data_IF_125133445741
#
_entry.id   IF_125133445741
#
_cell.length_a   1.000
_cell.length_b   1.000
_cell.length_c   1.000
_cell.angle_alpha   90.00
_cell.angle_beta   90.00
_cell.angle_gamma   90.00
#
_symmetry.space_group_name_H-M   'P 1'
#
loop_
_entity.id
_entity.type
_entity.pdbx_description
1 polymer ?
#
# COMPACT_ATOMS: atom_id res chain seq x y z
N UNK A 1 -16.86 -1.69 24.12
CA UNK A 1 -17.17 -0.26 23.96
C UNK A 1 -17.37 0.97 22.87
N UNK A 2 -17.19 2.00 23.20
CA UNK A 2 -17.18 3.50 22.03
C UNK A 2 -16.46 3.32 21.31
N UNK A 3 -15.40 2.60 21.81
CA UNK A 3 -14.04 3.29 20.15
C UNK A 3 -14.17 2.13 19.86
N UNK A 4 -14.19 0.86 20.15
CA UNK A 4 -14.70 -0.14 18.94
C UNK A 4 -15.91 -0.19 17.75
N UNK A 5 -16.86 0.94 18.44
CA UNK A 5 -18.01 0.75 17.35
C UNK A 5 -17.51 1.98 16.60
N UNK A 6 -16.95 3.13 16.72
CA UNK A 6 -16.28 4.22 16.28
C UNK A 6 -15.35 3.53 15.10
N UNK A 7 -14.36 2.88 15.30
CA UNK A 7 -13.67 1.78 14.72
C UNK A 7 -14.45 1.29 13.21
N UNK A 8 -15.33 0.37 13.95
CA UNK A 8 -16.31 -0.65 12.46
C UNK A 8 -17.28 0.48 11.88
N UNK A 9 -17.53 1.94 12.09
CA UNK A 9 -18.15 2.44 11.70
C UNK A 9 -17.17 3.15 10.54
N UNK A 10 -15.96 3.82 10.64
CA UNK A 10 -14.89 4.55 9.65
C UNK A 10 -14.50 3.20 8.59
N UNK A 11 -14.30 1.34 9.52
CA UNK A 11 -13.95 0.91 8.29
C UNK A 11 -15.20 0.35 7.51
N UNK A 12 -16.09 0.63 7.86
CA UNK A 12 -17.47 0.58 6.55
C UNK A 12 -17.53 1.84 5.91
N UNK A 13 -17.65 2.78 6.26
CA UNK A 13 -17.30 3.87 5.70
C UNK A 13 -16.17 3.79 4.61
N UNK A 14 -14.95 3.71 4.68
CA UNK A 14 -14.23 3.47 4.02
C UNK A 14 -14.03 2.81 2.85
N UNK A 15 -14.45 1.32 3.29
CA UNK A 15 -15.03 0.25 2.28
C UNK A 15 -15.99 0.94 0.89
N UNK A 16 -16.92 1.38 1.40
CA UNK A 16 -18.30 2.13 0.82
C UNK A 16 -17.08 3.39 -0.12
N UNK A 17 -16.52 4.20 0.33
CA UNK A 17 -15.90 5.10 -0.08
C UNK A 17 -15.17 4.96 -0.92
N UNK A 18 -14.26 4.00 -1.31
CA UNK A 18 -13.22 3.47 -1.71
C UNK A 18 -13.51 2.44 -3.18
N UNK A 19 -15.27 2.29 -3.16
CA UNK A 19 -15.78 1.75 -4.10
C UNK A 19 -16.89 3.37 -5.29
N UNK A 20 -16.71 4.39 -4.82
CA UNK A 20 -16.74 5.37 -5.61
C UNK A 20 -16.06 5.66 -6.84
N UNK A 21 -16.69 5.54 -7.87
CA UNK A 21 -15.80 5.95 -9.35
C UNK A 21 -16.57 7.35 -9.64
N UNK A 22 -15.18 8.18 -9.97
CA UNK A 22 -15.19 9.57 -10.58
C UNK A 22 -14.92 9.52 -11.84
N UNK A 23 -15.85 10.02 -12.70
CA UNK A 23 -15.54 10.26 -14.04
C UNK A 23 -15.63 11.30 -14.44
N UNK A 24 -14.55 11.89 -15.14
CA UNK A 24 -14.53 13.41 -15.07
C UNK A 24 -15.49 14.23 -16.39
N UNK A 25 -16.11 13.18 -17.56
CA UNK A 25 -16.52 13.67 -18.84
C UNK A 25 -17.40 12.93 -19.01
N UNK A 26 -18.80 12.83 -19.18
CA UNK A 26 -19.07 14.21 -18.04
C UNK A 26 -19.51 13.89 -16.72
N UNK A 27 -19.16 14.67 -15.60
CA UNK A 27 -18.86 14.40 -14.04
C UNK A 27 -19.94 13.65 -13.56
N UNK A 28 -19.84 12.35 -13.17
CA UNK A 28 -20.29 11.22 -12.62
C UNK A 28 -20.05 10.99 -11.60
N UNK A 29 -21.06 10.13 -10.73
CA UNK A 29 -20.19 9.31 -9.72
C UNK A 29 -20.81 8.23 -9.91
N UNK A 30 -20.29 7.07 -9.53
CA UNK A 30 -20.76 5.73 -10.08
C UNK A 30 -20.44 4.34 -8.82
N UNK A 31 -21.43 3.83 -7.82
CA UNK A 31 -20.55 2.81 -7.67
C UNK A 31 -20.96 1.20 -8.24
N UNK A 32 -19.88 0.39 -8.34
CA UNK A 32 -20.15 0.02 -9.59
C UNK A 32 -19.23 -1.60 -9.32
N UNK A 33 -19.20 -2.39 -10.07
CA UNK A 33 -18.31 -3.62 -10.31
C UNK A 33 -17.13 -3.08 -10.73
N UNK A 34 -16.35 -3.49 -10.25
CA UNK A 34 -14.54 -3.41 -10.98
C UNK A 34 -14.40 -3.90 -12.01
N UNK A 35 -13.86 -3.08 -13.26
CA UNK A 35 -12.85 -3.68 -13.69
C UNK A 35 -11.59 -3.20 -14.25
N UNK A 36 -10.71 -4.18 -14.20
CA UNK A 36 -9.11 -3.81 -13.81
C UNK A 36 -9.01 -3.76 -15.29
N UNK A 37 -7.77 -2.82 -15.52
CA UNK A 37 -6.82 -2.87 -16.76
C UNK A 37 -6.02 -4.26 -17.20
N UNK A 38 -5.26 -4.28 -15.96
CA UNK A 38 -4.11 -5.96 -16.06
C UNK A 38 -4.97 -6.71 -16.09
N UNK A 39 -4.68 -7.69 -16.81
CA UNK A 39 -4.96 -9.19 -17.53
C UNK A 39 -4.44 -10.42 -17.51
N UNK A 40 -4.87 -11.56 -17.97
CA UNK A 40 -4.23 -12.90 -17.41
C UNK A 40 -3.05 -12.84 -17.52
N UNK A 41 -2.41 -12.18 -19.03
CA UNK A 41 -1.15 -12.31 -19.47
C UNK A 41 0.01 -11.38 -18.93
N UNK A 42 -0.60 -10.15 -18.02
CA UNK A 42 -0.23 -9.58 -17.24
C UNK A 42 0.46 -9.81 -15.98
N UNK A 43 -0.26 -11.40 -15.51
CA UNK A 43 0.00 -12.42 -14.30
C UNK A 43 1.24 -13.15 -13.87
N UNK A 44 1.77 -13.57 -15.73
CA UNK A 44 3.05 -14.14 -15.72
C UNK A 44 4.32 -13.57 -15.90
N UNK A 45 3.96 -12.30 -16.72
CA UNK A 45 4.91 -11.44 -17.04
C UNK A 45 5.38 -10.82 -15.60
N UNK A 46 4.82 -10.48 -14.80
CA UNK A 46 4.62 -10.14 -13.78
C UNK A 46 5.20 -11.08 -12.54
N UNK A 47 4.90 -12.41 -12.63
CA UNK A 47 5.52 -13.13 -11.65
C UNK A 47 6.51 -13.53 -11.81
N UNK A 48 7.27 -13.47 -13.00
CA UNK A 48 8.32 -14.26 -13.31
C UNK A 48 9.31 -13.52 -13.05
N UNK A 49 9.49 -12.16 -12.85
CA UNK A 49 10.44 -11.48 -12.88
C UNK A 49 10.24 -10.72 -11.26
N UNK A 50 9.18 -11.53 -9.75
CA UNK A 50 9.43 -11.11 -8.79
C UNK A 50 10.17 -11.46 -8.42
N UNK A 51 10.94 -11.42 -7.04
CA UNK A 51 11.51 -11.08 -6.00
C UNK A 51 11.38 -11.53 -4.71
N UNK A 52 11.43 -12.08 -3.41
CA UNK A 52 11.27 -11.66 -2.24
C UNK A 52 12.17 -10.09 -2.02
N UNK A 53 11.32 -9.17 -1.34
CA UNK A 53 11.67 -7.89 -1.04
C UNK A 53 11.51 -7.04 -2.06
N UNK A 54 10.59 -7.22 -3.27
CA UNK A 54 10.53 -6.85 -3.99
C UNK A 54 9.04 -5.65 -3.53
N UNK A 55 9.16 -4.22 -3.77
CA UNK A 55 7.93 -3.52 -3.53
C UNK A 55 7.24 -3.19 -4.55
N UNK A 56 5.94 -3.84 -4.38
CA UNK A 56 4.75 -3.81 -5.11
C UNK A 56 3.82 -2.89 -4.67
N UNK A 57 3.84 -1.55 -6.06
CA UNK A 57 2.97 -0.74 -5.95
C UNK A 57 1.84 -1.28 -7.06
N UNK A 58 0.17 -0.59 -6.81
CA UNK A 58 -0.55 -0.45 -7.36
C UNK A 58 -1.89 0.80 -7.57
N UNK A 59 -2.01 1.02 -8.40
CA UNK A 59 -3.19 2.38 -8.35
C UNK A 59 -4.40 1.60 -9.52
N UNK A 60 -5.15 2.34 -9.15
CA UNK A 60 -6.45 2.74 -9.90
C UNK A 60 -6.85 3.88 -10.50
N UNK A 61 -7.49 3.61 -11.59
CA UNK A 61 -8.14 4.93 -12.49
C UNK A 61 -9.37 5.36 -11.90
N UNK A 62 -9.43 6.97 -12.03
CA UNK A 62 -10.83 7.05 -11.86
C UNK A 62 -11.72 6.83 -10.07
N UNK A 63 -11.03 6.58 -9.12
CA UNK A 63 -11.56 5.97 -7.77
C UNK A 63 -11.65 7.55 -7.30
N UNK A 64 -12.28 7.37 -5.90
CA UNK A 64 -12.12 8.61 -5.48
C UNK A 64 -11.35 8.73 -4.11
N UNK A 65 -10.94 7.95 -3.72
CA UNK A 65 -9.68 7.56 -3.04
C UNK A 65 -8.61 8.22 -3.47
N UNK A 66 -8.06 8.04 -4.63
CA UNK A 66 -6.90 7.93 -5.65
C UNK A 66 -6.68 9.65 -5.57
N UNK A 67 -7.86 10.41 -5.15
CA UNK A 67 -7.86 12.03 -5.50
C UNK A 67 -7.30 12.29 -4.10
N UNK A 68 -7.43 11.78 -3.06
CA UNK A 68 -6.59 11.88 -1.69
C UNK A 68 -5.39 11.74 -1.38
N UNK A 69 -5.17 10.12 -2.36
CA UNK A 69 -3.35 10.18 -1.85
C UNK A 69 -2.62 10.68 -3.33
N UNK A 70 -1.77 11.51 -2.78
CA UNK A 70 -0.79 12.28 -4.25
C UNK A 70 0.36 11.20 -4.77
N UNK A 71 -0.56 10.96 -5.69
CA UNK A 71 0.86 9.92 -7.20
C UNK A 71 -0.07 9.25 -8.09
N UNK A 72 0.55 8.08 -8.16
CA UNK A 72 0.41 7.66 -9.51
C UNK A 72 0.11 6.10 -9.08
N UNK A 73 0.11 6.23 -7.30
CA UNK A 73 -0.22 4.67 -7.26
C UNK A 73 -0.13 4.87 -5.49
N UNK A 74 -1.58 4.16 -5.21
CA UNK A 74 -2.16 4.73 -4.12
C UNK A 74 -2.13 3.50 -2.58
N UNK A 75 -1.20 2.23 -3.37
CA UNK A 75 -1.37 1.61 -2.46
C UNK A 75 0.24 0.71 -2.35
N UNK A 76 0.89 0.29 -1.56
CA UNK A 76 2.26 -0.35 -1.46
C UNK A 76 1.96 -1.54 -0.39
N UNK A 77 2.66 -2.48 -1.20
CA UNK A 77 3.09 -3.97 0.16
C UNK A 77 4.68 -4.28 -0.52
N UNK A 78 5.24 -5.69 0.07
CA UNK A 78 6.39 -6.40 -0.16
C UNK A 78 5.90 -7.59 -0.55
N UNK A 79 6.25 -8.20 -1.60
CA UNK A 79 6.27 -9.04 -2.00
C UNK A 79 7.29 -10.51 -1.32
N UNK A 80 6.58 -11.06 -0.49
CA UNK A 80 7.51 -12.36 0.53
C UNK A 80 7.98 -13.53 -0.46
N UNK A 81 7.66 -13.90 -1.80
CA UNK A 81 7.93 -14.88 -2.38
C UNK A 81 6.36 -16.05 -2.01
N UNK A 82 6.48 -17.15 -2.75
CA UNK A 82 5.23 -18.13 -2.85
C UNK A 82 4.06 -17.09 -3.41
N UNK A 83 4.21 -16.13 -4.53
CA UNK A 83 2.63 -15.13 -4.69
C UNK A 83 2.43 -14.80 -3.53
N UNK A 84 2.78 -13.88 -2.80
CA UNK A 84 2.37 -13.80 -1.85
C UNK A 84 2.79 -12.09 -1.49
N UNK A 85 2.13 -11.95 -0.92
CA UNK A 85 2.21 -9.84 -0.55
C UNK A 85 1.65 -9.46 0.77
N UNK A 86 2.54 -9.22 0.89
CA UNK A 86 2.48 -8.18 2.43
C UNK A 86 2.11 -7.33 2.61
N UNK A 87 0.45 -6.55 2.80
CA UNK A 87 0.56 -5.28 3.13
C UNK A 87 -0.43 -4.77 3.65
N UNK A 88 -0.40 -3.67 4.35
CA UNK A 88 -1.06 -3.21 5.24
C UNK A 88 -2.84 -2.43 4.67
N UNK A 89 -3.93 -2.93 5.11
CA UNK A 89 -5.28 -2.95 4.97
C UNK A 89 -5.86 -3.16 5.94
N UNK A 90 -6.95 -2.47 5.98
CA UNK A 90 -8.07 -3.24 7.24
C UNK A 90 -8.45 -4.13 6.92
N UNK A 91 -8.64 -4.43 7.86
CA UNK A 91 -8.33 -4.00 9.48
C UNK A 91 -7.04 -4.22 10.05
N UNK A 92 -5.98 -4.60 9.19
CA UNK A 92 -4.88 -5.30 10.12
C UNK A 92 -3.69 -5.43 8.86
N UNK A 93 -2.52 -5.37 9.12
CA UNK A 93 -1.31 -5.89 7.79
C UNK A 93 -1.54 -7.46 7.92
N UNK A 94 -1.45 -7.90 6.64
CA UNK A 94 -2.29 -8.99 6.04
C UNK A 94 -1.36 -9.60 4.90
N UNK A 95 -1.62 -10.62 4.48
CA UNK A 95 -1.44 -11.42 3.22
C UNK A 95 -2.42 -11.38 2.27
N UNK A 96 -2.08 -11.09 0.98
CA UNK A 96 -3.01 -11.40 -0.15
C UNK A 96 -2.18 -12.71 -1.66
N UNK A 97 -3.06 -12.93 -1.85
CA UNK A 97 -2.03 -13.60 -3.49
C UNK A 97 -1.72 -12.50 -4.27
N UNK A 98 -1.12 -13.08 -5.19
CA UNK A 98 -0.19 -12.12 -6.43
C UNK A 98 -1.97 -11.79 -7.30
N UNK A 99 -2.34 -12.70 -7.39
CA UNK A 99 -3.51 -12.72 -8.52
C UNK A 99 -4.17 -11.64 -7.85
N UNK A 100 -5.44 -11.62 -6.81
CA UNK A 100 -6.12 -10.72 -6.02
C UNK A 100 -4.97 -9.08 -5.76
N UNK A 101 -3.54 -9.59 -5.52
CA UNK A 101 -2.92 -8.25 -5.81
C UNK A 101 -2.90 -6.92 -7.20
N UNK A 102 -2.83 -7.86 -8.41
CA UNK A 102 -3.16 -7.74 -9.43
C UNK A 102 -4.53 -7.25 -9.62
N UNK A 103 -5.77 -7.62 -9.18
CA UNK A 103 -6.76 -6.54 -9.43
C UNK A 103 -6.58 -4.98 -9.23
N UNK A 104 -5.84 -4.30 -9.95
CA UNK A 104 -5.41 -2.93 -10.43
C UNK A 104 -5.69 -2.66 -11.78
N UNK A 105 -5.44 -1.24 -11.89
CA UNK A 105 -5.24 -1.00 -13.23
C UNK A 105 -3.82 -0.28 -13.32
N UNK A 106 -3.06 0.25 -12.60
CA UNK A 106 -1.56 0.14 -12.64
C UNK A 106 -1.02 -0.80 -12.01
N UNK A 107 -0.06 -1.27 -11.89
CA UNK A 107 1.21 -1.56 -11.00
C UNK A 107 2.49 -1.27 -11.64
N UNK A 108 3.67 -1.34 -10.30
CA UNK A 108 4.86 -1.05 -10.55
C UNK A 108 5.47 -2.52 -9.73
N UNK A 109 6.83 -2.18 -10.03
CA UNK A 109 7.97 -3.72 -9.31
C UNK A 109 8.16 -2.42 -9.12
N UNK A 110 9.28 -2.19 -7.80
CA UNK A 110 10.54 -1.71 -7.34
C UNK A 110 11.00 -2.40 -6.52
N UNK A 111 12.64 -2.83 -7.29
CA UNK A 111 13.27 -3.32 -6.51
C UNK A 111 14.30 -2.93 -5.79
N UNK A 112 14.43 -2.59 -4.73
CA UNK A 112 15.30 -1.62 -3.87
C UNK A 112 16.76 -2.15 -4.06
N UNK A 113 17.81 -1.02 -4.75
CA UNK A 113 18.95 -1.00 -5.01
C UNK A 113 19.85 -1.64 -3.18
N UNK A 114 19.69 -2.60 -2.68
CA UNK A 114 20.34 -2.79 -1.56
C UNK A 114 20.57 -4.04 -1.17
N UNK A 115 21.39 -4.16 -0.46
CA UNK A 115 21.93 -5.97 -0.61
C UNK A 115 20.75 -7.12 -0.45
N UNK A 116 21.20 -8.22 -1.02
CA UNK A 116 20.14 -9.20 -1.18
C UNK A 116 19.62 -9.21 0.61
N UNK A 117 20.21 -9.39 1.47
CA UNK A 117 20.34 -9.88 3.17
C UNK A 117 19.32 -8.34 3.71
N UNK A 118 19.36 -7.25 3.34
CA UNK A 118 18.57 -6.32 3.36
C UNK A 118 17.14 -6.79 2.82
N UNK A 119 16.84 -7.06 1.69
CA UNK A 119 15.66 -7.91 1.29
C UNK A 119 15.05 -8.89 1.99
N UNK A 120 15.87 -9.70 2.42
CA UNK A 120 15.64 -10.84 3.17
C UNK A 120 14.99 -10.41 4.71
N UNK A 121 15.87 -9.43 5.40
CA UNK A 121 15.61 -8.77 6.53
C UNK A 121 14.07 -8.09 6.56
N UNK A 122 13.82 -7.13 5.51
CA UNK A 122 12.60 -6.55 5.10
C UNK A 122 11.53 -8.02 4.64
N UNK A 123 11.82 -8.57 4.73
CA UNK A 123 10.74 -9.85 4.36
C UNK A 123 10.39 -10.03 6.03
N UNK A 124 11.72 -10.97 6.59
CA UNK A 124 11.15 -11.14 7.71
C UNK A 124 10.44 -10.24 8.70
N UNK A 125 10.82 -8.51 8.43
CA UNK A 125 10.41 -7.83 9.40
C UNK A 125 8.60 -7.59 8.67
N UNK A 126 8.08 -7.82 7.71
CA UNK A 126 6.73 -7.34 6.85
C UNK A 126 6.07 -9.02 7.82
N UNK A 127 6.41 -10.20 7.74
CA UNK A 127 5.96 -11.04 8.45
C UNK A 127 5.68 -10.96 10.25
N UNK A 128 6.80 -10.01 10.41
CA UNK A 128 6.68 -10.11 12.33
C UNK A 128 5.59 -8.66 12.34
N UNK A 129 5.47 -8.44 11.53
CA UNK A 129 4.41 -7.15 11.26
C UNK A 129 2.93 -7.58 10.86
N UNK A 130 2.41 -8.53 10.65
CA UNK A 130 1.25 -9.53 10.12
C UNK A 130 0.36 -9.21 11.71
N UNK A 131 -0.58 -8.42 11.45
CA UNK A 131 -1.92 -8.73 12.58
C UNK A 131 -1.71 -7.42 12.65
N UNK A 132 -1.04 -6.16 12.50
CA UNK A 132 -0.54 -5.13 13.48
C UNK A 132 -1.98 -4.27 12.83
N UNK A 133 -2.33 -3.62 13.34
CA UNK A 133 -3.83 -2.61 13.14
C UNK A 133 -3.08 -1.67 11.94
N UNK A 134 -4.63 -1.28 10.94
CA UNK A 134 -4.46 -0.53 10.02
C UNK A 134 -4.20 0.91 10.85
N UNK A 135 -3.09 1.89 10.08
CA UNK A 135 -3.12 3.60 10.68
C UNK A 135 -4.26 4.62 9.48
N UNK A 136 -5.06 4.58 10.40
CA UNK A 136 -6.20 5.91 9.88
C UNK A 136 -5.45 7.21 9.79
N UNK A 137 -4.94 7.41 10.65
CA UNK A 137 -3.91 8.90 10.53
C UNK A 137 -2.87 9.11 9.62
N UNK A 138 -2.34 7.93 9.27
CA UNK A 138 -1.36 8.55 7.98
C UNK A 138 -0.18 9.17 8.61
N UNK A 139 0.25 8.75 10.22
CA UNK A 139 1.15 9.41 11.03
C UNK A 139 2.21 9.23 11.27
N UNK A 140 3.13 9.21 10.68
CA UNK A 140 5.09 8.17 10.94
C UNK A 140 5.37 8.96 12.14
N UNK A 141 4.86 9.78 12.58
CA UNK A 141 5.57 11.00 13.91
C UNK A 141 5.40 10.05 14.91
N UNK A 142 4.09 9.51 15.29
CA UNK A 142 3.32 9.06 16.45
C UNK A 142 3.86 7.28 16.35
N UNK A 143 5.17 7.45 17.41
CA UNK A 143 5.95 6.37 17.66
C UNK A 143 5.23 5.07 18.88
N UNK A 144 3.93 5.80 19.88
CA UNK A 144 3.44 5.42 20.77
C UNK A 144 2.29 4.54 20.24
N UNK A 145 1.39 5.12 18.88
CA UNK A 145 0.60 3.37 17.78
C UNK A 145 0.96 2.76 17.17
N UNK A 146 1.16 1.45 17.30
CA UNK A 146 2.08 0.58 16.51
C UNK A 146 0.82 0.06 15.65
N UNK A 147 0.53 0.82 14.65
CA UNK A 147 -0.39 0.90 13.53
C UNK A 147 0.48 1.09 12.03
N UNK A 148 -0.15 0.67 11.02
CA UNK A 148 0.69 1.18 9.94
C UNK A 148 -0.43 1.22 9.07
N UNK A 149 0.00 2.32 7.94
CA UNK A 149 -0.89 2.43 6.37
C UNK A 149 0.19 1.28 5.97
N UNK A 150 -0.25 1.16 4.40
CA UNK A 150 0.68 0.39 3.89
C UNK A 150 2.20 1.29 2.96
N UNK A 151 2.14 2.35 2.89
CA UNK A 151 3.49 3.22 2.89
C UNK A 151 4.63 2.75 4.14
N UNK A 152 4.14 2.83 5.12
CA UNK A 152 4.65 2.80 6.98
C UNK A 152 4.92 1.63 6.75
N UNK A 153 4.07 0.92 6.54
CA UNK A 153 4.62 -0.73 6.50
C UNK A 153 5.77 -0.79 5.64
N UNK A 154 5.98 -0.42 4.44
CA UNK A 154 7.15 -0.11 3.25
C UNK A 154 8.35 0.11 4.45
N UNK A 155 8.06 1.29 4.33
CA UNK A 155 9.05 2.33 4.81
C UNK A 155 9.87 2.33 6.50
N UNK A 156 9.16 1.09 6.95
CA UNK A 156 9.43 0.10 8.38
C UNK A 156 10.10 -0.74 7.97
N UNK A 157 9.78 -2.01 7.21
CA UNK A 157 10.86 -2.81 6.95
C UNK A 157 12.19 -2.57 6.06
N UNK A 158 12.23 -1.14 5.38
CA UNK A 158 13.16 -0.93 4.75
C UNK A 158 14.32 0.41 5.60
N UNK A 159 13.48 1.17 6.69
CA UNK A 159 14.05 2.10 7.48
C UNK A 159 15.77 1.87 8.12
N UNK A 160 16.21 0.56 8.16
CA UNK A 160 17.84 0.73 8.21
C UNK A 160 18.48 1.26 6.67
N UNK A 161 18.38 1.29 5.94
CA UNK A 161 19.06 1.70 4.82
C UNK A 161 18.26 2.88 4.00
N UNK A 162 17.12 3.27 4.62
CA UNK A 162 16.33 4.65 4.11
C UNK A 162 17.32 5.50 3.13
N UNK A 163 18.48 5.90 3.98
CA UNK A 163 19.16 6.90 3.19
C UNK A 163 19.84 6.52 1.92
N UNK A 164 20.16 4.93 1.81
CA UNK A 164 20.79 4.46 0.60
C UNK A 164 19.54 4.47 -0.69
N UNK A 165 18.52 4.27 -0.21
CA UNK A 165 17.40 4.18 -1.19
C UNK A 165 16.98 5.81 -1.60
N UNK A 166 17.42 6.78 -0.60
CA UNK A 166 16.85 8.49 -0.90
C UNK A 166 15.46 8.41 0.06
N UNK A 167 15.07 7.78 0.45
CA UNK A 167 14.14 7.57 1.10
C UNK A 167 13.65 8.88 2.60
N UNK A 168 13.26 9.81 2.21
CA UNK A 168 12.90 11.06 3.44
C UNK A 168 11.53 11.07 3.74
N UNK A 169 10.86 11.18 4.99
CA UNK A 169 9.63 11.76 5.50
C UNK A 169 9.21 12.81 4.66
N UNK A 170 8.58 13.35 4.82
CA UNK A 170 7.64 14.79 3.78
C UNK A 170 6.85 15.04 5.37
N UNK A 171 6.66 16.25 5.50
CA UNK A 171 5.98 17.17 6.02
C UNK A 171 4.72 17.61 5.08
N UNK A 172 3.66 17.00 5.54
CA UNK A 172 2.42 16.95 5.04
C UNK A 172 1.47 18.47 5.74
N UNK A 173 2.16 18.85 6.79
CA UNK A 173 1.34 20.43 7.35
C UNK A 173 0.67 19.76 8.52
N UNK A 174 0.00 20.13 9.01
CA UNK A 174 -0.17 19.97 10.58
C UNK A 174 0.61 18.89 11.69
N UNK A 175 2.37 19.23 11.28
CA UNK A 175 2.49 18.69 12.04
C UNK A 175 2.95 17.22 11.48
N UNK A 176 2.42 16.50 10.68
CA UNK A 176 2.31 14.98 10.13
C UNK A 176 3.81 14.99 9.28
N UNK A 177 3.89 13.78 9.30
CA UNK A 177 5.44 13.90 8.62
C UNK A 177 4.62 12.45 7.55
N UNK A 178 4.97 11.97 6.43
CA UNK A 178 3.82 11.26 5.82
C UNK A 178 5.16 10.82 4.13
N UNK A 179 4.94 9.28 4.59
CA UNK A 179 5.70 8.92 3.18
C UNK A 179 4.40 7.85 2.05
N UNK A 180 4.83 8.64 0.94
CA UNK A 180 3.87 7.96 0.41
C UNK A 180 3.99 6.72 -0.89
N UNK A 181 3.32 6.11 -1.43
CA UNK A 181 3.41 4.49 -2.38
C UNK A 181 4.43 5.36 -4.01
N UNK A 182 4.02 5.97 -4.13
CA UNK A 182 5.09 6.93 -5.39
C UNK A 182 6.60 6.89 -4.54
N UNK A 183 6.80 7.47 -3.30
CA UNK A 183 8.34 7.99 -2.95
C UNK A 183 8.89 6.82 -2.69
N UNK A 184 8.41 5.44 -2.84
CA UNK A 184 9.43 4.07 -2.81
C UNK A 184 9.92 4.42 -4.51
N UNK A 185 9.33 4.93 -5.79
CA UNK A 185 10.03 5.36 -6.98
C UNK A 185 11.20 5.78 -6.67
N UNK A 186 11.74 6.47 -5.64
CA UNK A 186 13.35 7.40 -6.12
C UNK A 186 14.33 6.58 -5.64
#
# INVERSE_FOLDING_TARGET
SKQMSLYKIQTKFLQWFSHIKVYKTPLWLTVGPTSYKLKGDDYYSVRDQLRPGDILLRGYDNYLDGFFIPGKYSHAGIYVGDEKVIHAMTPAVQYTNLVDWMRCDRMAIVRPNVSHSWCEMAVEDAIGYLGVPYDYNFDFGNTADVRFSCSELVYKCYKPVRKELGWDLKNAGLGKMVFTPDDCLK
#
